data_IF_764622357944
#
_entry.id   IF_764622357944
#
_cell.length_a   1.000
_cell.length_b   1.000
_cell.length_c   1.000
_cell.angle_alpha   90.00
_cell.angle_beta   90.00
_cell.angle_gamma   90.00
#
_symmetry.space_group_name_H-M   'P 1'
#
loop_
_entity.id
_entity.type
_entity.pdbx_description
1 polymer ?
#
# COMPACT_ATOMS: atom_id res chain seq x y z
N UNK A 1 28.18 24.65 2.59
CA UNK A 1 28.03 23.60 2.06
C UNK A 1 26.86 22.66 1.36
N UNK A 2 26.31 22.55 -0.22
CA UNK A 2 25.34 22.12 -0.02
C UNK A 2 25.03 20.42 -0.48
N UNK A 3 24.30 19.84 -0.19
CA UNK A 3 24.16 18.17 0.15
C UNK A 3 23.57 18.04 -1.24
N UNK A 4 24.54 18.15 -2.70
CA UNK A 4 24.22 17.94 -4.00
C UNK A 4 24.01 16.52 -4.27
N UNK A 5 24.37 15.48 -3.10
CA UNK A 5 24.16 14.13 -3.61
C UNK A 5 22.96 13.85 -3.33
N UNK A 6 21.67 14.24 -2.64
CA UNK A 6 20.19 14.01 -2.73
C UNK A 6 19.90 14.43 -3.67
N UNK A 7 20.04 15.29 -4.14
CA UNK A 7 19.14 16.00 -5.97
C UNK A 7 19.65 14.82 -6.71
N UNK A 8 20.51 14.52 -6.90
CA UNK A 8 21.32 13.56 -7.54
C UNK A 8 20.70 11.87 -7.89
N UNK A 9 19.96 11.87 -6.61
CA UNK A 9 19.47 10.80 -6.39
C UNK A 9 18.22 10.99 -6.68
N UNK A 10 17.45 12.33 -6.91
CA UNK A 10 15.83 12.14 -6.65
C UNK A 10 15.89 12.76 -8.36
N UNK A 11 17.07 12.91 -8.97
CA UNK A 11 17.04 13.57 -10.32
C UNK A 11 17.25 12.24 -11.42
N UNK A 12 18.04 11.23 -10.40
CA UNK A 12 18.03 9.99 -11.44
C UNK A 12 16.79 9.00 -10.92
N UNK A 13 16.70 9.14 -9.74
CA UNK A 13 14.75 8.38 -9.91
C UNK A 13 13.54 9.02 -10.76
N UNK A 14 13.61 10.06 -10.86
CA UNK A 14 12.88 10.48 -12.05
C UNK A 14 13.31 9.98 -13.53
N UNK A 15 14.58 10.32 -13.40
CA UNK A 15 15.37 9.76 -15.09
C UNK A 15 14.18 8.16 -15.54
N UNK A 16 15.19 7.37 -13.94
CA UNK A 16 14.36 6.25 -14.35
C UNK A 16 13.22 5.55 -14.85
N UNK A 17 12.18 6.66 -13.95
CA UNK A 17 10.90 6.36 -13.89
C UNK A 17 10.54 6.61 -15.21
N UNK A 18 10.71 8.11 -16.11
CA UNK A 18 10.58 8.58 -17.20
C UNK A 18 11.26 7.30 -18.35
N UNK A 19 12.02 6.31 -17.91
CA UNK A 19 12.49 5.27 -18.91
C UNK A 19 11.84 4.14 -18.85
N UNK A 20 11.22 4.10 -17.87
CA UNK A 20 10.06 2.67 -17.71
C UNK A 20 10.85 1.50 -17.14
N UNK A 21 12.29 2.47 -15.65
CA UNK A 21 12.92 0.96 -15.34
C UNK A 21 12.61 1.46 -13.74
N UNK A 22 10.90 1.52 -12.86
CA UNK A 22 11.49 2.31 -11.78
C UNK A 22 11.61 0.62 -10.75
N UNK A 23 11.84 -0.48 -10.81
CA UNK A 23 12.50 -2.04 -10.43
C UNK A 23 13.59 -1.70 -9.85
N UNK A 24 14.51 -0.05 -10.51
CA UNK A 24 15.66 -0.74 -10.43
C UNK A 24 16.02 0.89 -9.40
N UNK A 25 15.09 1.87 -9.84
CA UNK A 25 14.87 3.44 -8.71
C UNK A 25 14.88 2.65 -7.64
N UNK A 26 14.14 1.67 -6.98
CA UNK A 26 13.45 1.08 -5.83
C UNK A 26 14.55 0.63 -5.10
N UNK A 27 15.82 0.05 -5.37
CA UNK A 27 17.01 -0.29 -4.81
C UNK A 27 17.92 1.56 -4.57
N UNK A 28 17.64 2.76 -5.07
CA UNK A 28 18.10 3.49 -4.34
C UNK A 28 17.75 4.54 -4.12
N UNK A 29 16.40 4.27 -4.06
CA UNK A 29 15.03 5.09 -2.77
C UNK A 29 15.93 4.64 -1.14
N UNK A 30 16.16 5.60 -0.88
CA UNK A 30 16.47 6.00 0.90
C UNK A 30 15.37 6.24 1.37
N UNK A 31 14.24 6.88 1.04
CA UNK A 31 13.23 7.65 1.22
C UNK A 31 11.66 7.28 1.52
N UNK A 32 11.39 6.48 2.66
CA UNK A 32 10.02 5.41 2.93
C UNK A 32 8.66 6.10 2.28
N UNK A 33 8.59 7.46 2.22
CA UNK A 33 7.25 7.79 1.08
C UNK A 33 7.91 7.68 -0.60
N UNK A 34 8.84 8.61 -0.85
CA UNK A 34 9.10 7.75 -2.42
C UNK A 34 9.76 6.60 -2.63
N UNK A 35 9.96 5.59 -1.80
CA UNK A 35 9.84 4.30 -1.94
C UNK A 35 8.47 3.67 -2.12
N UNK A 36 7.46 4.01 -1.44
CA UNK A 36 5.89 3.76 -1.92
C UNK A 36 5.21 4.34 -2.97
N UNK A 37 5.76 5.48 -2.97
CA UNK A 37 5.33 6.07 -4.42
C UNK A 37 5.43 5.08 -5.47
N UNK A 38 6.63 5.28 -5.74
CA UNK A 38 7.28 4.16 -6.85
C UNK A 38 7.24 2.81 -7.11
N UNK A 39 6.63 1.92 -5.88
CA UNK A 39 6.06 0.87 -5.53
C UNK A 39 4.34 0.69 -5.93
N UNK A 40 3.96 1.70 -5.45
CA UNK A 40 2.54 1.83 -5.95
C UNK A 40 2.21 2.08 -7.28
N UNK A 41 3.26 3.15 -8.24
CA UNK A 41 3.28 2.83 -9.74
C UNK A 41 3.92 1.63 -10.43
N UNK A 42 4.73 0.86 -9.78
CA UNK A 42 5.25 -0.47 -10.16
C UNK A 42 4.01 -1.23 -9.62
N UNK A 43 2.94 -1.10 -9.36
CA UNK A 43 2.29 -2.34 -8.37
C UNK A 43 2.98 -3.67 -8.37
N UNK A 44 3.82 -2.94 -7.46
CA UNK A 44 4.78 -4.08 -6.62
C UNK A 44 3.97 -3.73 -4.99
N UNK A 45 3.01 -4.79 -4.49
CA UNK A 45 2.17 -4.68 -3.94
C UNK A 45 3.10 -4.95 -2.84
N UNK A 46 4.00 -6.00 -2.22
CA UNK A 46 4.27 -6.41 -1.28
C UNK A 46 5.79 -5.57 -0.94
N UNK A 47 6.01 -4.84 -1.79
CA UNK A 47 7.05 -3.47 -1.34
C UNK A 47 6.79 -2.36 -0.90
N UNK A 48 5.38 -2.43 -1.11
CA UNK A 48 3.86 -1.49 -0.94
C UNK A 48 3.69 -1.49 0.50
N UNK A 49 3.35 -3.00 0.51
CA UNK A 49 2.82 -3.41 2.06
C UNK A 49 4.46 -2.85 3.27
N UNK A 50 5.39 -3.53 2.86
CA UNK A 50 6.45 -2.97 3.95
C UNK A 50 6.71 -1.19 3.83
N UNK A 51 6.88 -0.95 2.95
CA UNK A 51 6.45 0.50 3.20
C UNK A 51 5.97 1.23 3.93
N UNK A 52 4.43 0.77 3.66
CA UNK A 52 3.05 1.41 4.15
C UNK A 52 3.32 0.88 6.36
N UNK A 53 4.06 -0.19 6.11
CA UNK A 53 4.22 -0.70 7.95
C UNK A 53 5.11 0.31 8.25
N UNK A 54 6.22 0.43 7.43
CA UNK A 54 7.61 1.17 8.17
C UNK A 54 6.82 2.68 7.90
N UNK A 55 5.94 3.41 7.82
CA UNK A 55 5.28 4.74 7.35
C UNK A 55 4.17 4.97 8.36
N UNK A 56 3.40 3.58 8.62
CA UNK A 56 2.31 3.59 9.58
C UNK A 56 1.56 4.66 9.50
N UNK A 57 1.13 5.29 8.27
CA UNK A 57 0.28 6.36 8.18
C UNK A 57 -1.27 5.62 7.22
N UNK A 58 -1.80 6.06 7.70
CA UNK A 58 -3.82 5.66 7.22
C UNK A 58 -3.91 5.86 5.96
N UNK A 59 -3.48 7.16 5.15
CA UNK A 59 -2.89 7.29 3.45
C UNK A 59 -2.52 6.34 3.09
N UNK A 60 -1.51 6.29 3.27
CA UNK A 60 -0.89 4.84 2.64
C UNK A 60 -2.08 3.80 2.76
N UNK A 61 -2.12 3.64 3.58
CA UNK A 61 -2.80 2.33 3.70
C UNK A 61 -4.28 2.28 2.57
N UNK A 62 -4.73 3.14 3.05
CA UNK A 62 -6.18 3.80 1.88
C UNK A 62 -5.84 3.50 0.26
N UNK A 63 -4.30 3.97 0.40
CA UNK A 63 -3.97 3.95 -1.51
C UNK A 63 -3.52 2.81 -1.63
N UNK A 64 -2.98 2.01 -0.66
CA UNK A 64 -2.45 0.56 -1.22
C UNK A 64 -3.87 -0.43 -1.15
N UNK A 65 -4.59 -0.15 -0.71
CA UNK A 65 -5.76 -0.93 -0.71
C UNK A 65 -6.65 -0.76 -1.91
N UNK A 66 -6.66 0.70 -2.28
CA UNK A 66 -7.55 0.94 -3.69
C UNK A 66 -6.63 -0.20 -4.33
N UNK A 67 -5.53 0.22 -4.97
CA UNK A 67 -4.61 -0.58 -5.95
C UNK A 67 -4.54 -2.31 -5.58
N UNK A 68 -4.43 -2.11 -4.43
CA UNK A 68 -5.08 -3.98 -4.18
C UNK A 68 -6.16 -4.77 -5.19
N UNK A 69 -7.01 -3.78 -4.68
CA UNK A 69 -8.36 -3.79 -5.60
C UNK A 69 -8.43 -3.75 -6.33
N UNK A 70 -7.48 -2.77 -7.16
CA UNK A 70 -7.59 -2.79 -8.78
C UNK A 70 -6.85 -4.11 -9.28
N UNK A 71 -5.73 -4.41 -8.55
CA UNK A 71 -5.30 -5.94 -9.20
C UNK A 71 -5.93 -7.18 -8.86
N UNK A 72 -7.46 -7.25 -7.83
CA UNK A 72 -7.48 -8.47 -7.93
C UNK A 72 -6.99 -8.93 -6.27
N UNK A 73 -6.10 -8.13 -5.87
CA UNK A 73 -5.84 -8.84 -4.60
C UNK A 73 -6.14 -8.56 -3.08
N UNK A 74 -6.98 -9.71 -2.93
CA UNK A 74 -8.04 -9.44 -1.41
C UNK A 74 -7.64 -9.17 -0.28
N UNK A 75 -6.39 -10.16 -0.51
CA UNK A 75 -5.37 -10.65 1.07
C UNK A 75 -5.16 -9.10 1.23
N UNK A 76 -4.65 -8.82 0.53
CA UNK A 76 -3.54 -7.23 0.77
C UNK A 76 -4.91 -5.77 1.41
N UNK A 77 -5.68 -6.01 0.01
CA UNK A 77 -7.29 -5.07 0.63
C UNK A 77 -7.53 -5.40 2.07
N UNK A 78 -8.11 -6.75 2.70
CA UNK A 78 -8.23 -7.32 4.09
C UNK A 78 -7.69 -6.85 4.79
N UNK A 79 -6.00 -6.73 4.55
CA UNK A 79 -5.15 -6.12 5.50
C UNK A 79 -5.12 -5.00 5.56
N UNK A 80 -4.98 -4.12 4.63
CA UNK A 80 -5.55 -2.71 4.90
C UNK A 80 -6.57 -1.76 5.18
N UNK A 81 -7.71 -2.54 5.22
CA UNK A 81 -9.15 -2.07 5.72
C UNK A 81 -8.85 -2.66 7.14
N UNK A 82 -8.44 -3.67 7.24
CA UNK A 82 -7.86 -3.88 9.00
C UNK A 82 -7.12 -2.83 9.76
N UNK A 83 -6.22 -2.38 9.41
CA UNK A 83 -5.17 -1.37 9.18
C UNK A 83 -6.22 0.06 9.46
N UNK A 84 -7.03 0.11 8.51
CA UNK A 84 -7.78 1.79 8.69
C UNK A 84 -9.45 1.85 9.26
N UNK A 85 -9.59 0.73 10.07
CA UNK A 85 -10.19 0.18 10.31
C UNK A 85 -11.70 0.28 9.88
N UNK A 86 -11.64 0.13 8.55
CA UNK A 86 -12.92 0.10 7.79
C UNK A 86 -13.72 -0.93 7.51
N UNK A 87 -14.38 -1.00 8.67
CA UNK A 87 -15.30 -2.11 9.14
C UNK A 87 -16.61 -2.13 8.13
N UNK A 88 -17.28 -1.15 7.34
CA UNK A 88 -17.86 -0.90 6.36
C UNK A 88 -17.28 -2.11 5.30
N UNK A 89 -16.02 -1.39 4.30
CA UNK A 89 -15.94 -2.04 3.36
C UNK A 89 -15.13 -3.15 3.39
N UNK A 90 -14.53 -3.54 4.30
CA UNK A 90 -14.41 -5.18 4.70
C UNK A 90 -15.41 -5.93 5.06
N UNK A 91 -16.86 -5.61 5.72
CA UNK A 91 -17.77 -6.40 5.55
C UNK A 91 -18.49 -6.59 4.09
N UNK A 92 -18.40 -5.87 3.63
CA UNK A 92 -18.58 -5.65 1.82
C UNK A 92 -17.85 -6.69 1.58
N UNK A 93 -16.20 -6.39 1.95
CA UNK A 93 -15.14 -8.16 0.99
C UNK A 93 -15.62 -8.80 1.65
N UNK A 94 -15.66 -9.27 2.47
CA UNK A 94 -16.14 -10.47 3.38
C UNK A 94 -17.69 -11.64 2.29
N UNK A 95 -18.29 -10.44 2.25
CA UNK A 95 -20.10 -10.84 1.93
C UNK A 95 -19.33 -10.95 0.17
N UNK A 96 -18.93 -10.63 -0.70
CA UNK A 96 -18.81 -10.31 -1.85
C UNK A 96 -17.95 -12.03 -2.10
N UNK A 97 -16.51 -12.16 -1.08
CA UNK A 97 -15.91 -13.11 -0.92
C UNK A 97 -16.30 -14.73 -0.50
N UNK A 98 -17.58 -14.17 -0.26
CA UNK A 98 -17.97 -15.75 1.22
C UNK A 98 -17.92 -16.27 1.71
N UNK A 99 -16.76 -15.58 2.46
CA UNK A 99 -16.05 -15.76 3.64
C UNK A 99 -17.13 -15.60 5.07
N UNK A 100 -18.08 -16.72 5.00
CA UNK A 100 -18.86 -16.71 6.37
C UNK A 100 -18.12 -16.50 7.68
N UNK A 101 -17.38 -17.05 8.01
CA UNK A 101 -16.64 -17.00 8.79
C UNK A 101 -16.06 -15.74 9.75
N UNK A 102 -15.22 -15.51 8.41
CA UNK A 102 -14.98 -13.93 9.20
C UNK A 102 -15.92 -12.90 9.51
N UNK A 103 -16.86 -13.05 8.20
CA UNK A 103 -18.20 -12.61 8.38
C UNK A 103 -18.94 -12.26 10.16
N UNK A 104 -18.95 -13.63 10.47
CA UNK A 104 -19.33 -14.04 11.51
C UNK A 104 -18.37 -13.32 13.11
N UNK A 105 -17.05 -13.12 12.60
CA UNK A 105 -15.97 -13.15 13.81
C UNK A 105 -16.58 -11.08 13.65
N UNK A 106 -16.69 -10.53 12.46
CA UNK A 106 -16.59 -9.09 12.11
C UNK A 106 -18.13 -8.88 12.65
N UNK A 107 -19.29 -9.17 12.78
CA UNK A 107 -20.22 -9.22 13.15
C UNK A 107 -20.61 -9.19 14.68
N UNK A 108 -19.47 -9.58 15.32
CA UNK A 108 -19.49 -9.98 17.25
C UNK A 108 -18.88 -8.83 17.22
N UNK A 109 -17.71 -8.00 16.55
CA UNK A 109 -16.59 -6.92 16.76
C UNK A 109 -17.90 -5.81 16.62
N UNK A 110 -18.98 -5.49 15.60
CA UNK A 110 -19.71 -4.52 15.22
C UNK A 110 -20.69 -3.82 16.24
N UNK A 111 -21.48 -5.54 16.95
CA UNK A 111 -21.92 -5.55 18.51
C UNK A 111 -21.64 -4.60 19.47
N UNK A 112 -20.30 -4.75 19.57
CA UNK A 112 -19.63 -4.28 20.67
C UNK A 112 -19.27 -2.86 20.17
N UNK A 113 -19.50 -1.89 19.12
CA UNK A 113 -19.36 -0.84 19.00
C UNK A 113 -20.76 -0.17 19.14
#
# INVERSE_FOLDING_TARGET
MVRNSHLVGQALIGYLEQKGYPEVALHFVRDTRTRFSLAMDCGQLEVGVEAARALDDPACWQRLGELALHQGNHQIVEMAYQRTKNFDRLSFLYLITGSTEKLRKMMKIAQFH
#
